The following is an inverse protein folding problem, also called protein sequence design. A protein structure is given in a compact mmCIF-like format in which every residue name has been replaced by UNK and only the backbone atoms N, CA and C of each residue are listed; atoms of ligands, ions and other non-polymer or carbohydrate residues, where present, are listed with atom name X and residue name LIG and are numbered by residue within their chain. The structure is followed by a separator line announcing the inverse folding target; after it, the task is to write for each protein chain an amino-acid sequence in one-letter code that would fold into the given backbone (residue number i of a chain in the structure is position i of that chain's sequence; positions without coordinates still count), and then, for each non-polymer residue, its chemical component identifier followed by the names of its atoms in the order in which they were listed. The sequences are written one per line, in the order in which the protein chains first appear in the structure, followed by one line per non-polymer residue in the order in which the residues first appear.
data_IF_958040299685
#
_entry.id   IF_958040299685
#
_cell.length_a   1.000
_cell.length_b   1.000
_cell.length_c   1.000
_cell.angle_alpha   90.00
_cell.angle_beta   90.00
_cell.angle_gamma   90.00
#
_symmetry.space_group_name_H-M   'P 1'
#
loop_
_entity.id
_entity.type
_entity.pdbx_description
1 polymer ?
#
# COMPACT_ATOMS: atom_id res chain seq x y z
N UNK A 1 26.44 -3.81 -9.81
CA UNK A 1 24.62 -3.45 -10.09
C UNK A 1 24.11 -3.10 -10.85
N UNK A 2 24.60 -2.95 -12.38
CA UNK A 2 24.18 -2.29 -13.39
C UNK A 2 22.58 -3.44 -13.41
N UNK A 3 22.61 -4.18 -13.28
CA UNK A 3 21.64 -5.30 -14.03
C UNK A 3 20.34 -5.14 -13.76
N UNK A 4 19.80 -4.56 -12.87
CA UNK A 4 18.63 -4.32 -12.24
C UNK A 4 18.39 -2.84 -13.06
N UNK A 5 19.15 -2.17 -13.07
CA UNK A 5 18.83 -0.59 -13.97
C UNK A 5 18.51 -1.08 -15.59
N UNK A 6 19.64 -1.69 -16.10
CA UNK A 6 19.63 -2.37 -17.34
C UNK A 6 18.72 -3.53 -17.72
N UNK A 7 17.45 -3.54 -17.01
CA UNK A 7 16.57 -4.13 -17.51
C UNK A 7 14.90 -3.39 -17.13
N UNK A 8 15.73 -2.38 -16.39
CA UNK A 8 14.46 -1.17 -17.03
C UNK A 8 14.61 -0.48 -17.73
N UNK A 9 15.89 -0.49 -18.63
CA UNK A 9 15.86 0.15 -19.86
C UNK A 9 15.43 -0.62 -21.25
N UNK A 10 15.23 -1.53 -21.32
CA UNK A 10 14.87 -2.90 -22.19
C UNK A 10 13.19 -2.70 -21.98
N UNK A 11 12.74 -2.02 -21.11
CA UNK A 11 11.45 -2.52 -20.68
C UNK A 11 10.20 -1.46 -21.35
N UNK A 12 9.54 -1.63 -21.80
CA UNK A 12 8.37 -0.60 -22.22
C UNK A 12 7.53 -0.38 -21.27
N UNK A 13 7.43 1.04 -21.03
CA UNK A 13 6.40 1.50 -20.24
C UNK A 13 5.26 1.85 -19.94
N UNK A 14 4.51 1.48 -19.62
CA UNK A 14 3.05 1.98 -19.40
C UNK A 14 2.43 2.74 -17.91
N UNK A 15 1.62 3.61 -17.95
CA UNK A 15 1.04 4.08 -16.87
C UNK A 15 -0.59 4.36 -16.76
N UNK A 16 -0.62 3.36 -15.69
CA UNK A 16 -2.37 3.65 -15.49
C UNK A 16 -2.75 3.99 -14.13
N UNK A 17 -3.68 5.12 -13.95
CA UNK A 17 -3.89 5.43 -12.85
C UNK A 17 -4.57 4.12 -12.07
N UNK A 18 -4.76 4.15 -10.67
CA UNK A 18 -5.21 3.07 -9.17
C UNK A 18 -6.45 3.75 -8.88
N UNK A 19 -7.67 3.03 -9.04
CA UNK A 19 -8.69 3.21 -8.23
C UNK A 19 -8.48 3.17 -6.38
N UNK A 20 -9.18 4.64 -6.03
CA UNK A 20 -9.20 4.23 -4.88
C UNK A 20 -10.62 4.15 -3.98
N UNK A 21 -10.92 3.41 -3.50
CA UNK A 21 -12.12 2.93 -2.64
C UNK A 21 -12.17 3.44 -1.25
N UNK A 22 -13.16 4.14 -0.89
CA UNK A 22 -13.41 3.92 0.25
C UNK A 22 -13.90 3.00 1.29
N UNK A 23 -13.32 2.53 1.97
CA UNK A 23 -13.66 1.63 3.03
C UNK A 23 -14.40 1.34 4.20
N UNK A 24 -15.75 0.80 4.26
CA UNK A 24 -16.00 1.00 5.66
C UNK A 24 -16.61 -0.19 6.15
N UNK A 25 -15.72 -0.98 7.18
CA UNK A 25 -15.74 -2.24 7.04
C UNK A 25 -17.08 -2.60 7.65
N UNK A 26 -17.73 -4.14 6.83
CA UNK A 26 -18.79 -4.36 7.62
C UNK A 26 -19.09 -5.21 9.08
N UNK A 27 -18.29 -5.44 9.65
CA UNK A 27 -17.87 -6.12 11.10
C UNK A 27 -16.71 -5.30 11.64
N UNK A 28 -16.21 -4.39 12.29
CA UNK A 28 -14.71 -3.53 12.98
C UNK A 28 -14.11 -4.79 13.64
N UNK A 29 -15.03 -5.88 13.84
CA UNK A 29 -14.67 -6.44 15.05
C UNK A 29 -13.56 -7.97 14.40
N UNK A 30 -14.32 -8.20 13.39
CA UNK A 30 -13.90 -9.66 12.52
C UNK A 30 -13.10 -8.59 11.15
N UNK A 31 -11.54 -9.13 11.48
CA UNK A 31 -10.93 -9.55 10.16
C UNK A 31 -11.45 -8.00 9.05
N UNK A 32 -10.13 -7.08 9.26
CA UNK A 32 -10.23 -6.24 8.05
C UNK A 32 -9.50 -6.32 6.81
N UNK A 33 -10.03 -6.01 5.56
CA UNK A 33 -9.77 -5.95 4.38
C UNK A 33 -8.22 -4.81 4.42
N UNK A 34 -8.64 -3.65 5.51
CA UNK A 34 -7.74 -2.72 5.35
C UNK A 34 -7.47 -1.93 6.66
N UNK A 35 -6.42 -1.96 7.87
CA UNK A 35 -6.44 -1.75 8.90
C UNK A 35 -7.07 -0.05 9.00
N UNK A 36 -7.22 0.60 9.64
CA UNK A 36 -8.41 1.86 9.89
C UNK A 36 -6.29 2.81 9.80
N UNK A 37 -5.97 4.16 8.87
CA UNK A 37 -5.18 4.55 8.74
C UNK A 37 -4.01 4.09 7.73
N UNK A 38 -4.45 3.34 6.97
CA UNK A 38 -3.73 2.99 5.75
C UNK A 38 -4.47 2.91 4.28
N UNK A 39 -3.99 2.83 3.35
CA UNK A 39 -4.18 2.69 1.62
C UNK A 39 -3.62 1.19 1.65
N UNK A 40 -4.44 0.11 1.48
CA UNK A 40 -3.82 -1.17 0.76
C UNK A 40 -4.25 -1.20 -0.58
N UNK A 41 -3.33 -1.21 -1.25
CA UNK A 41 -2.95 -1.28 -2.81
C UNK A 41 -3.17 -2.84 -3.23
N UNK A 42 -4.00 -3.58 -3.78
CA UNK A 42 -3.92 -4.83 -4.34
C UNK A 42 -3.34 -4.52 -5.67
N UNK A 43 -2.49 -5.85 -5.98
CA UNK A 43 -1.71 -6.00 -7.16
C UNK A 43 -2.13 -7.20 -7.71
N UNK A 44 -2.67 -6.98 -8.90
CA UNK A 44 -2.98 -8.74 -9.78
C UNK A 44 -2.77 -8.66 -11.18
N UNK A 45 -2.44 -9.48 -12.01
CA UNK A 45 -2.65 -9.74 -13.63
C UNK A 45 -4.15 -8.58 -13.96
N UNK A 46 -4.62 -8.03 -15.12
CA UNK A 46 -5.14 -7.13 -15.83
C UNK A 46 -6.47 -8.12 -16.04
N UNK A 47 -7.79 -8.16 -15.63
CA UNK A 47 -8.73 -9.05 -15.76
C UNK A 47 -8.43 -10.15 -14.90
N UNK A 48 -7.92 -10.14 -13.81
CA UNK A 48 -7.95 -11.17 -12.45
C UNK A 48 -9.60 -10.97 -11.52
N UNK A 49 -9.88 -11.83 -11.52
CA UNK A 49 -11.56 -12.13 -10.91
C UNK A 49 -11.51 -11.39 -9.69
N UNK A 50 -10.00 -11.61 -8.42
CA UNK A 50 -10.00 -11.48 -7.38
C UNK A 50 -9.91 -9.77 -6.92
N UNK A 51 -9.49 -9.15 -7.87
CA UNK A 51 -9.52 -7.55 -8.04
C UNK A 51 -11.51 -7.22 -7.85
N UNK A 52 -12.01 -7.90 -9.17
CA UNK A 52 -13.21 -7.06 -8.40
C UNK A 52 -14.29 -7.84 -7.39
N UNK A 53 -13.94 -9.05 -7.21
CA UNK A 53 -14.39 -9.06 -5.53
C UNK A 53 -13.85 -8.73 -4.47
N UNK A 54 -12.68 -7.75 -4.81
CA UNK A 54 -12.65 -6.62 -3.98
C UNK A 54 -13.25 -5.50 -4.24
N UNK A 55 -13.46 -5.42 -5.41
CA UNK A 55 -14.62 -4.18 -5.47
C UNK A 55 -15.97 -3.94 -4.91
N UNK A 56 -16.17 -5.22 -5.38
CA UNK A 56 -17.62 -5.72 -4.77
C UNK A 56 -17.37 -5.97 -3.34
N UNK A 57 -16.72 -6.60 -2.83
CA UNK A 57 -16.43 -6.65 -1.34
C UNK A 57 -16.65 -5.50 -0.64
N UNK A 58 -16.12 -3.90 -0.76
CA UNK A 58 -16.04 -3.25 -0.24
C UNK A 58 -17.36 -2.08 -0.39
N UNK A 59 -17.93 -2.33 -1.62
CA UNK A 59 -19.03 -1.47 -2.15
C UNK A 59 -20.10 -1.68 -1.64
N UNK A 60 -20.19 -3.31 -1.65
CA UNK A 60 -21.84 -3.78 -1.11
C UNK A 60 -22.49 -3.51 0.36
N UNK A 61 -20.92 -3.37 1.33
CA UNK A 61 -21.15 -3.47 2.76
C UNK A 61 -22.14 -4.71 3.72
N UNK A 62 -21.97 -5.61 2.77
CA UNK A 62 -22.85 -6.86 3.48
C UNK A 62 -21.99 -8.03 4.07
N UNK A 63 -21.01 -7.94 4.77
CA UNK A 63 -20.09 -8.87 5.29
C UNK A 63 -19.12 -9.96 4.46
N UNK A 64 -19.24 -9.25 3.00
CA UNK A 64 -18.55 -10.02 2.13
C UNK A 64 -16.85 -9.72 2.21
N UNK A 65 -16.60 -8.43 2.98
CA UNK A 65 -15.22 -7.87 3.24
C UNK A 65 -14.62 -8.94 4.07
N UNK A 66 -15.21 -9.26 5.00
CA UNK A 66 -15.12 -10.03 6.12
C UNK A 66 -14.12 -11.47 5.55
N UNK A 67 -14.97 -12.12 4.78
CA UNK A 67 -14.99 -13.00 4.22
C UNK A 67 -13.78 -13.19 3.24
N UNK A 68 -13.73 -12.20 2.52
CA UNK A 68 -12.44 -11.92 1.75
C UNK A 68 -11.30 -11.51 1.95
N UNK A 69 -11.75 -10.68 3.65
CA UNK A 69 -10.20 -10.72 4.30
C UNK A 69 -9.63 -11.95 4.77
N UNK A 70 -10.48 -12.56 5.12
CA UNK A 70 -10.14 -14.35 5.61
C UNK A 70 -9.28 -15.13 4.93
N UNK A 71 -9.80 -14.84 3.37
CA UNK A 71 -9.71 -15.67 2.61
C UNK A 71 -8.17 -14.89 1.72
N UNK A 72 -7.71 -14.30 2.12
CA UNK A 72 -6.94 -13.23 1.28
C UNK A 72 -5.89 -13.43 2.54
N UNK A 73 -6.16 -13.13 3.91
CA UNK A 73 -5.41 -13.85 4.95
C UNK A 73 -4.91 -15.32 4.75
N UNK A 74 -5.07 -15.96 4.48
CA UNK A 74 -4.72 -17.58 3.85
C UNK A 74 -4.06 -17.69 3.06
N UNK A 75 -4.33 -17.15 2.18
CA UNK A 75 -3.66 -16.68 1.12
C UNK A 75 -2.04 -16.16 1.09
N UNK A 76 -2.07 -15.32 2.13
CA UNK A 76 -0.63 -14.65 2.15
C UNK A 76 0.39 -15.93 3.42
N UNK A 77 -0.85 -16.11 4.15
CA UNK A 77 -0.13 -17.18 5.32
C UNK A 77 0.38 -17.98 5.00
N UNK A 78 0.24 -19.26 3.94
CA UNK A 78 0.65 -20.05 2.80
C UNK A 78 2.05 -19.83 1.91
N UNK A 79 2.37 -18.57 2.25
CA UNK A 79 3.12 -17.90 1.30
C UNK A 79 4.41 -18.60 2.06
N UNK A 80 5.47 -19.01 1.31
CA UNK A 80 7.04 -19.15 1.79
C UNK A 80 8.01 -18.14 1.04
N UNK A 81 8.52 -17.84 2.62
CA UNK A 81 9.72 -17.17 2.21
C UNK A 81 10.75 -17.27 1.11
N UNK A 82 11.04 -16.72 0.20
CA UNK A 82 12.23 -16.65 -0.64
C UNK A 82 13.31 -16.89 -0.84
N UNK A 83 14.45 -16.80 -0.50
CA UNK A 83 15.41 -16.01 -0.61
C UNK A 83 16.09 -15.27 -2.27
N UNK A 84 16.56 -14.03 -1.68
CA UNK A 84 17.21 -12.73 -2.50
C UNK A 84 17.54 -13.04 -3.83
N UNK A 85 18.19 -14.50 -4.20
CA UNK A 85 18.54 -14.85 -5.70
C UNK A 85 17.36 -15.53 -6.22
N UNK A 86 16.48 -16.23 -5.66
CA UNK A 86 14.92 -16.78 -6.45
C UNK A 86 14.09 -15.18 -6.82
N UNK A 87 14.09 -14.70 -5.59
CA UNK A 87 13.29 -13.19 -5.47
C UNK A 87 14.00 -12.44 -6.83
N UNK A 88 15.23 -12.39 -7.08
CA UNK A 88 15.95 -11.82 -8.05
C UNK A 88 15.24 -12.39 -9.72
N UNK A 89 15.34 -14.02 -9.45
CA UNK A 89 15.26 -14.67 -10.62
C UNK A 89 13.89 -14.45 -11.27
N UNK A 90 13.07 -14.46 -9.90
CA UNK A 90 11.66 -14.06 -10.56
C UNK A 90 10.97 -12.81 -10.92
N UNK A 91 12.19 -11.73 -10.67
CA UNK A 91 11.88 -10.58 -11.19
C UNK A 91 12.08 -10.33 -12.93
N UNK A 92 13.16 -10.92 -12.88
CA UNK A 92 13.33 -11.76 -14.51
C UNK A 92 12.21 -12.18 -14.96
N UNK A 93 12.28 -13.25 -14.62
CA UNK A 93 11.51 -14.02 -15.24
C UNK A 93 9.79 -13.71 -15.45
N UNK A 94 9.46 -12.25 -14.66
CA UNK A 94 8.06 -11.76 -14.51
C UNK A 94 8.02 -10.90 -16.18
N UNK A 95 6.95 -11.33 -17.05
CA UNK A 95 6.46 -10.73 -17.81
C UNK A 95 6.34 -9.25 -17.87
N UNK A 96 6.14 -8.68 -16.66
CA UNK A 96 5.31 -7.28 -16.01
C UNK A 96 5.78 -7.01 -14.50
N UNK A 97 5.91 -6.00 -14.36
CA UNK A 97 6.05 -5.72 -12.85
C UNK A 97 6.04 -4.29 -12.80
N UNK A 98 5.89 -3.56 -11.37
CA UNK A 98 4.67 -2.88 -11.36
C UNK A 98 5.87 -1.52 -10.33
N UNK A 99 5.95 -0.49 -10.72
CA UNK A 99 6.51 0.76 -9.45
C UNK A 99 5.14 1.27 -9.27
N UNK A 100 4.59 1.76 -8.04
CA UNK A 100 3.63 1.84 -7.08
C UNK A 100 4.04 3.80 -7.20
N UNK A 101 3.47 4.49 -7.66
CA UNK A 101 3.46 6.17 -7.49
C UNK A 101 1.91 6.72 -7.02
N UNK A 102 2.63 7.60 -5.84
CA UNK A 102 1.99 9.00 -5.82
C UNK A 102 2.19 10.35 -5.93
N UNK A 103 2.05 10.96 -6.57
CA UNK A 103 2.24 12.28 -7.06
C UNK A 103 4.01 12.33 -7.74
N UNK A 104 4.60 12.85 -7.09
CA UNK A 104 6.07 12.48 -7.40
C UNK A 104 7.25 11.43 -6.36
N UNK A 105 6.32 11.00 -5.58
CA UNK A 105 6.27 10.13 -5.14
C UNK A 105 6.59 8.02 -5.00
N UNK A 106 7.81 7.66 -5.08
CA UNK A 106 7.72 6.37 -5.18
C UNK A 106 7.30 5.16 -3.66
N UNK A 107 6.15 4.60 -3.62
CA UNK A 107 5.10 4.26 -2.51
C UNK A 107 5.93 2.96 -2.90
N UNK A 108 5.97 2.27 -3.79
CA UNK A 108 6.59 0.68 -3.50
C UNK A 108 7.01 0.54 -5.29
N UNK A 109 8.17 -0.43 -5.50
CA UNK A 109 8.66 -0.52 -6.57
C UNK A 109 9.13 -2.11 -7.02
N UNK A 110 9.19 -2.51 -7.92
CA UNK A 110 9.28 -3.95 -8.67
C UNK A 110 7.90 -4.99 -7.74
N UNK A 111 7.35 -4.63 -8.06
CA UNK A 111 5.80 -5.24 -7.65
C UNK A 111 5.12 -5.97 -8.37
N UNK A 112 5.12 -7.40 -8.33
CA UNK A 112 4.54 -8.25 -8.90
C UNK A 112 3.43 -9.05 -8.01
N UNK A 113 2.17 -9.65 -8.85
CA UNK A 113 1.49 -10.66 -7.70
C UNK A 113 2.85 -12.48 -8.24
N UNK A 114 2.79 -13.27 -7.06
CA UNK A 114 3.12 -14.09 -7.25
C UNK A 114 2.85 -15.51 -8.70
N UNK A 115 3.60 -16.06 -9.16
CA UNK A 115 3.21 -16.85 -10.43
C UNK A 115 1.63 -17.65 -10.02
N UNK A 116 1.98 -18.22 -8.76
CA UNK A 116 1.35 -19.62 -8.32
C UNK A 116 -0.05 -18.98 -7.17
N UNK A 117 0.37 -18.10 -6.63
CA UNK A 117 -0.73 -17.22 -5.31
C UNK A 117 -1.63 -16.58 -6.23
N UNK A 118 -1.33 -15.90 -7.33
CA UNK A 118 -1.93 -14.36 -7.45
C UNK A 118 -2.18 -13.53 -6.34
N UNK A 119 -2.16 -12.43 -6.87
CA UNK A 119 -2.48 -11.12 -5.71
C UNK A 119 -1.24 -10.53 -4.55
N UNK A 120 -0.84 -9.76 -5.05
CA UNK A 120 0.03 -8.83 -3.65
C UNK A 120 -0.61 -7.63 -3.07
N UNK A 121 -0.51 -7.47 -2.14
CA UNK A 121 -1.05 -6.62 -1.34
C UNK A 121 0.14 -5.65 -0.40
N UNK A 122 -0.01 -4.29 -0.64
CA UNK A 122 1.22 -3.49 -0.05
C UNK A 122 0.29 -2.65 0.29
N UNK A 123 1.03 -2.61 2.02
CA UNK A 123 0.34 -1.37 3.19
C UNK A 123 0.93 0.01 2.95
N UNK A 124 0.46 0.90 2.72
CA UNK A 124 0.83 2.64 2.82
C UNK A 124 -0.28 2.60 3.75
N UNK A 125 0.49 3.17 5.24
CA UNK A 125 0.07 4.17 6.05
C UNK A 125 -0.27 5.48 5.63
N UNK A 126 -1.52 6.19 6.35
CA UNK A 126 -2.04 6.93 6.21
C UNK A 126 -2.91 7.64 7.02
N UNK A 127 -2.59 8.84 7.15
CA UNK A 127 -3.21 10.11 8.26
C UNK A 127 -4.39 10.61 8.06
N UNK A 128 -5.44 9.77 7.38
CA UNK A 128 -6.77 10.97 7.00
C UNK A 128 -6.85 11.84 6.48
N UNK A 129 -5.70 12.74 5.73
CA UNK A 129 -5.69 13.71 4.89
C UNK A 129 -6.42 13.31 3.32
N UNK A 130 -6.59 15.22 2.60
CA UNK A 130 -7.13 14.52 1.66
C UNK A 130 -6.18 14.22 0.51
N UNK A 131 -6.61 13.41 -0.77
CA UNK A 131 -5.57 12.88 -1.74
C UNK A 131 -5.95 13.23 -3.34
N UNK A 132 -5.41 13.54 -3.70
CA UNK A 132 -5.55 13.74 -5.22
C UNK A 132 -5.72 12.02 -5.72
N UNK A 133 -6.99 11.36 -6.03
CA UNK A 133 -7.17 10.53 -7.24
C UNK A 133 -6.37 10.03 -8.18
N UNK A 134 -5.94 11.34 -8.89
CA UNK A 134 -5.25 11.06 -10.12
C UNK A 134 -3.77 10.69 -9.70
N UNK A 135 -3.70 10.92 -8.68
CA UNK A 135 -2.00 10.98 -8.38
C UNK A 135 -1.40 9.70 -8.23
N UNK A 136 -2.42 8.75 -7.76
CA UNK A 136 -2.40 7.16 -7.45
C UNK A 136 -1.74 6.51 -8.44
N UNK A 137 -1.10 6.20 -8.85
CA UNK A 137 -0.87 5.62 -10.05
C UNK A 137 0.50 4.12 -10.35
N UNK A 138 -0.14 3.69 -11.30
CA UNK A 138 0.69 2.10 -11.43
C UNK A 138 1.63 2.07 -12.53
N UNK A 139 2.83 2.24 -12.88
CA UNK A 139 4.00 2.50 -13.63
C UNK A 139 4.71 0.70 -13.97
N UNK A 140 4.08 0.06 -15.24
CA UNK A 140 4.00 -1.16 -15.30
C UNK A 140 5.70 -1.19 -16.21
N UNK A 141 6.12 -2.10 -15.91
CA UNK A 141 7.59 -2.21 -16.66
C UNK A 141 7.59 -3.52 -17.59
N UNK A 142 6.97 -3.85 -19.01
CA UNK A 142 6.68 -4.82 -19.77
C UNK A 142 7.45 -5.01 -20.79
N UNK A 143 8.17 -6.62 -20.93
CA UNK A 143 8.48 -7.02 -21.74
C UNK A 143 8.14 -6.78 -23.18
N UNK A 144 8.98 -6.41 -24.00
CA UNK A 144 8.26 -5.65 -25.37
C UNK A 144 7.49 -6.84 -25.95
N UNK A 145 6.35 -6.65 -26.48
CA UNK A 145 5.21 -7.39 -27.37
C UNK A 145 4.30 -8.47 -25.98
N UNK A 146 4.53 -8.11 -25.31
CA UNK A 146 3.52 -8.67 -23.69
C UNK A 146 2.48 -8.62 -23.98
N UNK A 147 1.20 -9.07 -24.22
CA UNK A 147 -0.48 -8.37 -24.34
C UNK A 147 -1.25 -8.13 -23.25
N UNK A 148 -0.69 -8.80 -22.01
CA UNK A 148 -1.21 -8.90 -21.03
C UNK A 148 -0.43 -7.64 -19.54
N UNK A 149 -0.82 -7.90 -18.76
CA UNK A 149 -0.34 -6.55 -18.03
C UNK A 149 -1.04 -6.90 -16.21
N UNK A 150 -0.81 -5.81 -15.64
CA UNK A 150 -0.65 -5.81 -14.05
C UNK A 150 -1.92 -4.56 -14.20
N UNK A 151 -2.73 -5.10 -13.18
CA UNK A 151 -3.53 -3.68 -12.94
C UNK A 151 -3.96 -3.94 -11.46
N UNK A 152 -4.58 -2.65 -10.82
CA UNK A 152 -4.27 -2.17 -9.15
C UNK A 152 -5.75 -2.19 -9.01
N UNK A 153 -5.81 -2.35 -7.42
CA UNK A 153 -7.10 -0.90 -7.07
C UNK A 153 -6.59 -0.82 -5.35
N UNK A 154 -6.74 0.18 -4.95
CA UNK A 154 -6.79 0.43 -3.53
C UNK A 154 -7.64 1.00 -2.52
N UNK A 155 -8.06 0.35 -1.41
CA UNK A 155 -8.62 0.71 -0.58
C UNK A 155 -8.08 1.44 0.82
N UNK A 156 -8.85 2.32 0.61
CA UNK A 156 -8.85 3.47 2.05
C UNK A 156 -9.24 2.69 3.08
N UNK A 157 -8.79 2.83 4.47
CA UNK A 157 -9.53 3.22 5.73
C UNK A 157 -9.62 4.26 6.16
N UNK A 158 -10.21 5.50 6.74
CA UNK A 158 -10.31 6.49 7.64
C UNK A 158 -9.32 5.77 8.59
N UNK A 159 -8.40 6.91 9.12
CA UNK A 159 -8.09 6.44 10.55
C UNK A 159 -9.27 7.36 11.48
N UNK A 160 -9.78 6.95 12.90
CA UNK A 160 -10.48 7.75 13.77
C UNK A 160 -9.60 9.50 14.11
N UNK A 161 -10.34 10.00 14.09
CA UNK A 161 -9.37 11.50 14.03
C UNK A 161 -10.46 12.65 14.79
N UNK A 162 -10.06 12.96 16.18
CA UNK A 162 -10.77 13.89 16.46
C UNK A 162 -10.97 15.20 15.57
N UNK A 163 -11.62 16.21 16.19
CA UNK A 163 -12.29 17.51 15.17
C UNK A 163 -10.74 18.16 15.10
N UNK A 164 -10.14 18.59 15.94
CA UNK A 164 -8.81 19.17 15.89
C UNK A 164 -7.37 18.36 15.19
N UNK A 165 -7.65 17.28 15.16
CA UNK A 165 -6.67 16.14 13.79
C UNK A 165 -7.24 16.12 12.68
N UNK A 166 -8.68 16.52 12.12
CA UNK A 166 -9.13 16.39 10.93
C UNK A 166 -8.93 18.16 10.39
N UNK A 167 -9.34 18.98 11.08
CA UNK A 167 -9.09 20.43 10.92
C UNK A 167 -7.51 20.80 10.24
N UNK A 168 -6.52 20.14 11.08
CA UNK A 168 -5.35 20.20 11.02
C UNK A 168 -5.07 19.50 9.78
N UNK A 169 -5.27 18.32 9.33
CA UNK A 169 -5.07 17.70 7.82
C UNK A 169 -6.00 17.97 6.34
N UNK A 170 -6.89 18.63 6.92
CA UNK A 170 -7.62 19.32 5.62
C UNK A 170 -7.33 20.37 5.57
N UNK A 171 -6.55 21.01 6.18
CA UNK A 171 -5.99 22.41 5.78
C UNK A 171 -4.48 22.01 5.32
N UNK A 172 -4.23 20.39 5.18
CA UNK A 172 -2.84 20.62 3.99
C UNK A 172 -3.13 21.30 2.61
N UNK A 173 -2.04 21.89 2.39
CA UNK A 173 -2.23 22.77 1.19
C UNK A 173 -1.97 21.52 -0.24
N UNK A 174 -2.90 21.77 -1.29
CA UNK A 174 -3.05 20.39 -2.48
C UNK A 174 -1.72 20.36 -3.33
N UNK A 175 -0.44 21.00 -3.27
CA UNK A 175 0.70 20.68 -3.51
C UNK A 175 1.68 20.05 -2.36
N UNK A 176 0.90 19.53 -1.31
CA UNK A 176 1.61 19.05 -0.32
C UNK A 176 1.00 17.32 0.21
N UNK A 177 -0.14 17.32 -0.59
CA UNK A 177 -0.70 16.15 0.02
C UNK A 177 -0.04 14.87 -0.20
N UNK A 178 1.03 14.63 -0.87
CA UNK A 178 1.71 13.62 -0.50
C UNK A 178 2.24 13.53 1.07
N UNK A 179 2.39 14.19 1.82
CA UNK A 179 2.50 14.64 3.07
C UNK A 179 1.57 13.25 3.62
N UNK A 180 0.21 13.16 3.40
CA UNK A 180 -0.68 12.28 4.09
C UNK A 180 -0.25 10.87 4.42
N UNK A 181 0.56 10.36 3.05
CA UNK A 181 1.10 9.24 2.96
C UNK A 181 2.34 8.98 3.19
N UNK A 182 3.10 7.62 3.41
CA UNK A 182 3.81 7.29 4.31
C UNK A 182 4.86 7.33 2.66
N UNK A 183 6.65 8.30 2.70
CA UNK A 183 7.31 7.31 1.67
C UNK A 183 7.38 5.63 1.82
N UNK A 184 7.91 5.37 1.17
CA UNK A 184 8.26 3.64 0.91
C UNK A 184 7.69 3.08 2.31
N UNK A 185 6.16 2.80 1.92
CA UNK A 185 5.19 1.66 2.37
C UNK A 185 5.90 -0.08 2.69
N UNK A 186 6.85 0.24 1.63
CA UNK A 186 7.36 -1.51 1.88
C UNK A 186 8.21 -2.36 2.70
N UNK A 187 8.13 -1.78 3.82
CA UNK A 187 8.65 -1.86 5.14
C UNK A 187 7.79 -1.66 6.47
N UNK A 188 7.23 -3.36 6.49
CA UNK A 188 7.04 -3.89 8.21
C UNK A 188 8.46 -4.01 8.41
N UNK A 189 8.41 -4.26 9.81
CA UNK A 189 9.65 -3.77 10.68
C UNK A 189 10.80 -5.28 10.50
N UNK A 190 10.33 -6.40 9.58
CA UNK A 190 11.49 -7.50 9.18
C UNK A 190 12.43 -6.84 8.24
N UNK A 191 13.26 -6.28 8.35
CA UNK A 191 14.82 -6.40 7.84
C UNK A 191 14.99 -5.60 6.56
N UNK A 192 15.11 -4.09 6.31
CA UNK A 192 15.41 -3.10 5.27
C UNK A 192 16.32 -2.32 5.58
N UNK A 193 17.01 -2.26 5.88
CA UNK A 193 18.65 -1.37 6.54
C UNK A 193 19.43 -2.13 5.74
N UNK A 194 19.89 -1.46 4.20
CA UNK A 194 21.31 -2.23 3.26
C UNK A 194 21.09 -2.87 2.47
N UNK A 195 20.14 -4.01 2.53
CA UNK A 195 19.59 -4.51 1.10
C UNK A 195 18.73 -3.85 -0.08
N UNK A 196 18.38 -2.63 0.59
CA UNK A 196 17.73 -1.74 -0.32
C UNK A 196 17.99 -1.70 -1.64
N UNK A 197 18.62 -2.45 -2.61
CA UNK A 197 19.00 -1.94 -4.17
C UNK A 197 19.07 -3.45 -4.86
N UNK A 198 18.80 -4.44 -4.16
CA UNK A 198 19.21 -5.73 -4.98
C UNK A 198 18.06 -6.94 -5.25
N UNK A 199 17.20 -7.06 -3.71
CA UNK A 199 15.91 -8.00 -3.44
C UNK A 199 15.12 -7.43 -3.21
N UNK A 200 13.73 -6.01 -3.26
CA UNK A 200 13.05 -5.54 -3.35
C UNK A 200 12.20 -6.16 -4.54
N UNK A 201 11.89 -7.79 -4.35
CA UNK A 201 10.95 -8.37 -4.95
C UNK A 201 10.14 -8.73 -4.03
N UNK A 202 8.93 -8.58 -4.81
CA UNK A 202 7.60 -8.10 -3.35
C UNK A 202 6.73 -9.23 -4.02
N UNK A 203 7.61 -10.72 -3.40
CA UNK A 203 6.65 -11.55 -3.23
C UNK A 203 5.88 -11.11 -2.43
N UNK A 204 4.93 -10.40 -2.38
CA UNK A 204 4.05 -9.54 -0.79
C UNK A 204 4.65 -10.59 0.35
N UNK A 205 5.15 -10.29 0.95
CA UNK A 205 5.45 -10.92 2.28
C UNK A 205 5.08 -10.14 3.48
N UNK A 206 4.03 -10.76 4.43
CA UNK A 206 3.11 -10.68 5.40
C UNK A 206 2.51 -9.53 5.04
N UNK A 207 1.00 -9.91 4.96
CA UNK A 207 -0.15 -9.22 5.57
C UNK A 207 -0.04 -9.30 7.12
N UNK A 208 1.16 -7.91 7.13
CA UNK A 208 0.93 -8.02 8.74
C UNK A 208 -0.23 -7.71 9.34
N UNK A 209 -0.97 -9.24 9.63
CA UNK A 209 -2.12 -8.98 10.47
C UNK A 209 -1.71 -7.91 11.83
N UNK A 210 -1.67 -7.23 11.76
CA UNK A 210 -1.78 -6.04 13.42
C UNK A 210 -3.10 -6.57 14.19
N UNK A 211 -3.01 -7.33 14.80
CA UNK A 211 -3.46 -7.09 16.07
C UNK A 211 -3.30 -5.36 16.73
N UNK A 212 -2.89 -4.73 16.71
CA UNK A 212 -2.55 -3.42 16.84
C UNK A 212 -3.43 -2.87 16.23
N UNK A 213 -4.50 -3.11 15.24
CA UNK A 213 -6.05 -2.34 14.66
C UNK A 213 -6.68 -1.96 15.57
N UNK A 214 -6.74 -2.50 16.70
CA UNK A 214 -7.49 -2.47 17.86
C UNK A 214 -6.96 -1.34 19.29
N UNK A 215 -5.25 -1.22 18.85
CA UNK A 215 -4.42 0.23 19.56
C UNK A 215 -5.05 1.51 19.29
N UNK A 216 -6.07 2.37 19.94
CA UNK A 216 -6.47 3.84 19.25
C UNK A 216 -5.06 3.93 20.31
N UNK A 217 -4.27 5.06 19.87
CA UNK A 217 -3.44 6.08 20.62
C UNK A 217 -4.44 7.37 21.01
N UNK A 218 -3.71 7.92 22.32
CA UNK A 218 -3.74 8.91 22.34
C UNK A 218 -3.76 10.43 21.51
N UNK A 219 -5.08 10.87 21.42
CA UNK A 219 -5.20 12.13 20.12
C UNK A 219 -3.84 13.40 20.38
N UNK A 220 -3.99 13.68 19.11
CA UNK A 220 -3.20 14.92 19.57
C UNK A 220 -3.77 16.03 20.02
N UNK A 221 -3.07 16.71 21.17
CA UNK A 221 -3.83 17.69 22.11
C UNK A 221 -3.95 18.78 21.12
N UNK A 222 -4.99 19.67 21.60
CA UNK A 222 -5.39 20.90 20.96
C UNK A 222 -4.45 21.93 20.56
N UNK A 223 -3.57 22.09 21.45
CA UNK A 223 -2.85 22.80 22.18
C UNK A 223 -1.27 22.15 21.27
N UNK A 224 -1.51 20.96 20.69
CA UNK A 224 0.01 20.53 20.33
C UNK A 224 -0.88 20.99 18.69
N UNK A 225 -1.90 20.71 18.46
CA UNK A 225 -1.94 21.15 17.00
C UNK A 225 -1.57 22.39 16.96
N UNK A 226 -2.27 23.31 17.34
CA UNK A 226 -2.06 24.57 17.34
C UNK A 226 -1.00 25.64 17.29
N UNK A 227 0.62 24.61 18.06
CA UNK A 227 1.67 24.85 18.58
C UNK A 227 2.50 24.50 16.88
N UNK A 228 1.86 23.24 16.65
CA UNK A 228 2.98 22.36 15.07
C UNK A 228 2.71 23.09 14.01
N UNK A 229 1.00 23.75 13.83
CA UNK A 229 0.62 24.54 12.41
C UNK A 229 0.34 22.75 11.79
N UNK A 230 -0.67 23.41 11.15
CA UNK A 230 -1.06 21.88 9.98
C UNK A 230 -0.24 20.69 9.46
N UNK A 231 0.86 21.17 8.45
CA UNK A 231 1.74 20.66 7.60
C UNK A 231 2.79 19.46 8.98
N UNK A 232 3.27 20.29 10.17
CA UNK A 232 3.83 19.41 11.03
C UNK A 232 2.96 18.38 11.74
N UNK A 233 1.58 18.85 12.37
CA UNK A 233 0.50 17.89 12.43
C UNK A 233 0.34 16.43 11.40
N UNK A 234 0.04 17.40 10.30
CA UNK A 234 -0.02 15.83 9.17
C UNK A 234 1.12 15.01 9.20
N UNK A 235 2.57 15.08 9.51
CA UNK A 235 3.28 14.66 9.32
C UNK A 235 3.36 14.03 10.63
N UNK A 236 3.47 14.55 11.67
CA UNK A 236 2.86 13.50 13.10
C UNK A 236 2.15 12.52 13.41
N UNK A 237 1.19 13.11 12.68
CA UNK A 237 0.20 11.74 12.40
C UNK A 237 0.22 10.66 11.77
N UNK A 238 0.88 10.91 10.61
CA UNK A 238 1.58 9.97 9.71
C UNK A 238 2.44 8.91 10.23
N UNK A 239 3.64 9.59 11.40
CA UNK A 239 4.48 8.91 12.01
C UNK A 239 4.17 8.11 12.90
N UNK A 240 3.37 8.79 13.65
CA UNK A 240 2.47 7.70 14.60
C UNK A 240 1.60 6.87 13.89
N UNK A 241 0.84 6.82 12.59
CA UNK A 241 0.61 5.80 12.25
C UNK A 241 1.72 4.54 11.17
N UNK A 242 2.45 5.13 11.12
CA UNK A 242 3.73 4.39 10.87
C UNK A 242 4.41 3.39 12.22
N UNK A 243 4.72 4.10 12.92
CA UNK A 243 5.02 3.33 14.36
C UNK A 243 3.87 2.02 14.60
N UNK A 244 2.50 2.66 14.80
CA UNK A 244 1.48 1.89 14.94
C UNK A 244 1.22 0.35 13.87
N UNK A 245 1.47 1.07 12.94
CA UNK A 245 1.44 -0.07 11.52
C UNK A 245 2.93 -0.78 11.28
N UNK A 246 3.80 -0.42 12.35
CA UNK A 246 5.07 -1.44 12.38
C UNK A 246 6.01 -0.86 11.06
N UNK A 247 5.83 -0.18 10.98
CA UNK A 247 6.78 1.13 9.54
C UNK A 247 7.54 1.62 10.29
N UNK A 248 8.18 1.30 11.21
CA UNK A 248 9.67 2.30 11.47
C UNK A 248 10.88 2.32 10.61
N UNK A 249 10.97 3.22 10.34
CA UNK A 249 12.46 3.97 9.22
C UNK A 249 13.02 4.61 10.02
N UNK A 250 14.26 3.57 10.46
CA UNK A 250 15.45 4.50 11.01
C UNK A 250 16.02 5.00 10.49
#
# INVERSE_FOLDING_TARGET
MQLAADELEERELRTSPIEIIDYVPSDPAQGLLTPPGSIMVFLDRAGAPVLDRIREAVLDGGGADVRLAQEIKELFRAREKVSYYRAYRLLREAESFATIRYGGRTLATHAFPAPEAGLSAIENPYNGGRLAPDELTLVEHLIPGTRGGLAAVAVRHMPPLTDAERAAVEQVPDDQLEMNLTLRADCCDSWTGFLEQLAQITHATMYCMMEAASRQEAPLSTEDVDRLGPAASARKLLNRRRELLGHNHA
#
